data_IF_045272118499
#
_entry.id   IF_045272118499
#
_cell.length_a   1.000
_cell.length_b   1.000
_cell.length_c   1.000
_cell.angle_alpha   90.00
_cell.angle_beta   90.00
_cell.angle_gamma   90.00
#
_symmetry.space_group_name_H-M   'P 1'
#
loop_
_entity.id
_entity.type
_entity.pdbx_description
1 polymer ?
#
# COMPACT_ATOMS: atom_id res chain seq x y z
N UNK A 1 0.00 9.40 4.98
CA UNK A 1 0.62 8.64 6.20
C UNK A 1 1.52 9.66 6.88
N UNK A 2 2.77 9.88 6.26
CA UNK A 2 4.06 11.07 6.20
C UNK A 2 3.76 12.29 6.89
N UNK A 3 2.94 13.22 6.11
CA UNK A 3 2.47 14.41 5.94
C UNK A 3 1.44 14.85 7.20
N UNK A 4 0.42 13.71 7.80
CA UNK A 4 -0.26 13.58 9.15
C UNK A 4 0.14 13.47 9.70
N UNK A 5 1.08 12.77 10.14
CA UNK A 5 2.26 12.35 10.71
C UNK A 5 2.82 13.17 11.71
N UNK A 6 3.10 14.50 10.65
CA UNK A 6 3.81 16.27 11.03
C UNK A 6 4.90 15.68 10.95
N UNK A 7 5.36 14.69 10.25
CA UNK A 7 6.72 14.58 9.68
C UNK A 7 7.29 15.47 8.31
N UNK A 8 6.21 16.01 7.98
CA UNK A 8 6.74 16.92 6.83
C UNK A 8 6.19 18.25 6.82
N UNK A 9 6.73 19.31 6.89
CA UNK A 9 6.38 20.38 7.58
C UNK A 9 5.96 21.44 6.41
N UNK A 10 6.17 20.97 4.98
CA UNK A 10 5.35 21.79 4.25
C UNK A 10 4.59 21.40 3.26
N UNK A 11 3.29 21.96 2.71
CA UNK A 11 2.43 21.06 1.96
C UNK A 11 2.61 21.32 0.36
N UNK A 12 3.79 22.32 0.38
CA UNK A 12 4.29 22.40 -1.30
C UNK A 12 5.19 21.90 -1.97
N UNK A 13 5.84 20.53 -1.25
CA UNK A 13 6.07 19.75 -1.94
C UNK A 13 5.79 18.27 -1.86
N UNK A 14 4.43 18.07 -1.33
CA UNK A 14 3.40 16.58 -1.78
C UNK A 14 3.26 16.42 -3.11
N UNK A 15 3.81 17.02 -4.00
CA UNK A 15 3.61 16.09 -5.41
C UNK A 15 5.39 15.76 -5.85
N UNK A 16 6.16 15.36 -4.97
CA UNK A 16 7.62 15.21 -5.08
C UNK A 16 7.66 13.82 -4.56
N UNK A 17 8.04 12.94 -5.31
CA UNK A 17 8.82 11.60 -4.56
C UNK A 17 9.61 11.95 -3.48
N UNK A 18 8.31 11.89 -1.69
CA UNK A 18 9.49 12.62 -0.72
C UNK A 18 10.47 11.77 0.08
N UNK A 19 10.69 10.27 -0.42
CA UNK A 19 11.25 9.18 -0.13
C UNK A 19 12.56 8.83 -1.11
N UNK A 20 11.96 8.97 -2.26
CA UNK A 20 12.73 8.79 -3.70
C UNK A 20 14.07 10.44 -3.46
N UNK A 21 15.26 9.81 -3.13
CA UNK A 21 16.44 10.47 -2.83
C UNK A 21 17.45 10.71 -4.21
N UNK A 22 17.45 9.32 -4.62
CA UNK A 22 18.40 8.96 -5.88
C UNK A 22 17.48 9.56 -7.45
N UNK A 23 18.17 10.34 -8.04
CA UNK A 23 18.60 11.35 -9.36
C UNK A 23 17.63 9.97 -10.48
N UNK A 24 18.07 8.85 -10.58
CA UNK A 24 17.59 7.93 -10.85
C UNK A 24 15.75 6.88 -11.02
N UNK A 25 15.74 7.30 -9.40
CA UNK A 25 14.43 6.97 -9.03
C UNK A 25 12.97 8.22 -9.33
N UNK A 26 14.35 9.15 -9.29
CA UNK A 26 12.99 10.63 -9.80
C UNK A 26 12.54 10.65 -10.92
N UNK A 27 14.18 10.72 -12.20
CA UNK A 27 14.08 10.44 -13.56
C UNK A 27 13.09 9.49 -13.59
N UNK A 28 12.59 8.59 -13.48
CA UNK A 28 11.89 6.87 -14.10
C UNK A 28 10.51 7.58 -13.10
N UNK A 29 10.64 7.95 -12.44
CA UNK A 29 9.16 7.63 -11.54
C UNK A 29 9.11 6.81 -10.51
N UNK A 30 10.23 5.97 -10.37
CA UNK A 30 9.63 4.67 -9.42
C UNK A 30 10.68 4.32 -8.53
N UNK A 31 10.83 3.73 -7.33
CA UNK A 31 11.20 3.35 -6.34
C UNK A 31 12.34 2.26 -6.37
N UNK A 32 13.78 2.10 -6.24
CA UNK A 32 14.37 1.09 -6.44
C UNK A 32 14.66 0.87 -5.22
N UNK A 33 15.07 1.51 -4.43
CA UNK A 33 15.72 1.29 -3.24
C UNK A 33 14.53 1.87 -2.08
N UNK A 34 14.70 0.23 -1.62
CA UNK A 34 13.70 0.19 -0.07
C UNK A 34 14.20 1.57 1.18
N UNK A 35 12.72 2.30 0.98
CA UNK A 35 13.01 3.42 2.05
C UNK A 35 12.08 3.17 3.69
N UNK A 36 12.80 3.72 4.80
CA UNK A 36 12.12 3.40 5.89
C UNK A 36 11.61 5.07 6.45
N UNK A 37 10.47 4.87 7.25
CA UNK A 37 10.40 5.75 7.92
C UNK A 37 8.97 5.42 9.29
N UNK A 38 9.08 5.81 10.29
CA UNK A 38 8.68 5.45 11.24
C UNK A 38 7.49 6.59 11.51
N UNK A 39 6.31 6.23 11.86
CA UNK A 39 5.25 7.06 12.79
C UNK A 39 5.30 6.69 13.94
N UNK A 40 4.33 7.72 14.68
CA UNK A 40 3.59 7.03 16.14
C UNK A 40 2.15 7.38 16.05
N UNK A 41 1.75 6.21 16.45
CA UNK A 41 0.03 6.50 16.45
C UNK A 41 -0.49 5.06 17.83
N UNK A 42 -1.39 5.86 18.48
CA UNK A 42 -1.52 5.06 19.78
C UNK A 42 -0.64 4.70 20.77
N UNK A 43 0.32 5.55 20.45
CA UNK A 43 1.28 4.94 21.72
C UNK A 43 2.22 3.72 21.12
N UNK A 44 1.54 3.45 19.78
CA UNK A 44 2.72 2.43 18.90
C UNK A 44 3.61 2.92 18.21
N UNK A 45 4.78 2.31 17.68
CA UNK A 45 5.94 3.03 16.72
C UNK A 45 5.49 2.07 15.34
N UNK A 46 5.03 2.82 14.05
CA UNK A 46 4.48 2.25 13.00
C UNK A 46 5.82 2.41 12.15
N UNK A 47 6.41 1.32 11.92
CA UNK A 47 7.94 1.24 11.44
C UNK A 47 7.48 0.75 9.25
N UNK A 48 7.48 1.75 8.51
CA UNK A 48 7.08 2.19 7.08
C UNK A 48 7.36 1.74 5.98
N UNK A 49 8.05 0.71 5.42
CA UNK A 49 8.91 0.03 4.50
C UNK A 49 8.36 0.41 3.45
N UNK A 50 8.58 1.53 2.65
CA UNK A 50 8.26 1.83 1.09
C UNK A 50 9.25 0.78 0.15
N UNK A 51 8.68 0.12 -0.66
CA UNK A 51 8.86 -1.42 -1.40
C UNK A 51 9.24 -0.90 -3.19
N UNK A 52 10.33 -0.98 -3.61
CA UNK A 52 10.08 -1.34 -4.76
C UNK A 52 8.80 -2.30 -5.55
N UNK A 53 7.85 -1.80 -6.60
CA UNK A 53 6.57 -2.57 -7.04
C UNK A 53 6.87 -3.53 -8.29
N UNK A 54 8.71 -3.25 -8.99
CA UNK A 54 9.06 -3.73 -9.88
C UNK A 54 9.61 -5.29 -9.95
N UNK A 55 8.92 -6.50 -10.94
CA UNK A 55 9.53 -7.24 -10.67
C UNK A 55 11.26 -7.38 -10.72
N UNK A 56 11.65 -6.54 -11.17
CA UNK A 56 13.52 -6.49 -11.65
C UNK A 56 14.24 -6.02 -10.33
N UNK A 57 13.20 -5.73 -9.39
CA UNK A 57 14.26 -5.41 -7.97
C UNK A 57 13.45 -7.17 -7.15
N UNK A 58 13.41 -8.20 -7.21
CA UNK A 58 12.30 -9.08 -6.92
C UNK A 58 13.44 -9.37 -5.56
N UNK A 59 14.76 -9.34 -5.26
CA UNK A 59 15.89 -9.57 -4.49
C UNK A 59 15.61 -8.74 -3.73
N UNK A 60 14.94 -7.27 -3.59
CA UNK A 60 14.76 -6.36 -2.20
C UNK A 60 13.49 -6.29 -2.07
N UNK A 61 12.57 -6.82 -2.69
CA UNK A 61 10.93 -7.17 -1.99
C UNK A 61 10.92 -8.23 -1.22
N UNK A 62 11.57 -9.21 -1.41
CA UNK A 62 12.48 -10.54 -0.50
C UNK A 62 12.84 -9.98 0.85
N UNK A 63 14.35 -9.08 0.61
CA UNK A 63 14.37 -9.01 1.59
C UNK A 63 14.03 -7.80 2.63
N UNK A 64 12.66 -7.07 2.44
CA UNK A 64 12.07 -6.28 2.75
C UNK A 64 10.91 -7.07 3.26
N UNK A 65 10.14 -7.80 2.53
CA UNK A 65 9.19 -9.19 3.37
C UNK A 65 9.80 -9.82 4.53
N UNK A 66 11.09 -10.01 4.35
CA UNK A 66 11.69 -11.05 5.35
C UNK A 66 11.62 -10.15 6.57
N UNK A 67 11.42 -8.84 6.60
CA UNK A 67 11.74 -7.37 7.97
C UNK A 67 10.46 -7.67 8.42
N UNK A 68 9.94 -7.19 7.71
CA UNK A 68 8.25 -6.63 7.63
C UNK A 68 7.45 -7.67 8.84
N UNK A 69 6.59 -7.26 9.71
CA UNK A 69 5.51 -8.01 10.30
C UNK A 69 4.26 -7.92 9.66
N UNK A 70 4.09 -7.22 9.04
CA UNK A 70 2.66 -6.94 7.79
C UNK A 70 2.78 -6.51 6.35
N UNK A 71 1.83 -6.49 5.73
CA UNK A 71 1.77 -5.69 4.10
C UNK A 71 1.06 -5.11 3.94
N UNK A 72 0.82 -3.81 3.24
CA UNK A 72 -0.40 -3.28 2.77
C UNK A 72 -0.37 -3.17 1.03
N UNK A 73 -1.05 -3.94 0.50
CA UNK A 73 -1.09 -4.14 -0.86
C UNK A 73 -1.86 -2.86 -1.24
N UNK A 74 -1.45 -2.09 -1.93
CA UNK A 74 -1.94 -1.02 -2.38
C UNK A 74 -2.34 -1.37 -4.25
N UNK A 75 -3.72 -1.37 -4.05
CA UNK A 75 -3.76 -1.53 -6.08
C UNK A 75 -4.73 -0.35 -6.44
N UNK A 76 -4.26 0.00 -7.45
CA UNK A 76 -5.50 0.92 -7.65
C UNK A 76 -6.92 1.16 -8.37
N UNK A 77 -7.64 1.46 -7.85
CA UNK A 77 -9.12 1.52 -7.98
C UNK A 77 -9.76 1.59 -9.10
N UNK A 78 -8.66 2.31 -10.55
CA UNK A 78 -9.03 2.11 -11.75
C UNK A 78 -8.46 0.97 -12.76
N UNK A 79 -7.52 1.01 -12.56
CA UNK A 79 -6.38 -0.14 -12.97
C UNK A 79 -6.22 -1.92 -12.95
N UNK A 80 -6.69 -2.11 -11.28
CA UNK A 80 -6.96 -3.10 -10.73
C UNK A 80 -5.47 -4.04 -10.74
N UNK A 81 -5.64 -5.28 -10.58
CA UNK A 81 -4.43 -6.11 -10.12
C UNK A 81 -3.49 -6.02 -11.30
N UNK A 82 -2.30 -5.32 -11.27
CA UNK A 82 -1.10 -5.55 -11.84
C UNK A 82 -0.25 -6.60 -11.60
N UNK A 83 0.53 -6.90 -13.17
CA UNK A 83 2.26 -7.99 -13.02
C UNK A 83 2.26 -8.05 -11.80
N UNK A 84 3.32 -6.75 -11.66
CA UNK A 84 3.68 -6.56 -10.55
C UNK A 84 2.96 -6.31 -9.28
N UNK A 85 1.94 -6.44 -9.13
CA UNK A 85 0.58 -6.82 -7.79
C UNK A 85 0.80 -8.39 -7.28
N UNK A 86 0.77 -9.27 -9.16
CA UNK A 86 0.95 -10.45 -8.73
C UNK A 86 2.53 -10.96 -8.16
N UNK A 87 3.14 -10.39 -8.42
CA UNK A 87 4.88 -11.01 -8.21
C UNK A 87 4.98 -10.83 -6.35
N UNK A 88 4.23 -9.43 -6.09
CA UNK A 88 4.63 -8.82 -4.55
C UNK A 88 3.84 -9.80 -3.95
N UNK A 89 2.55 -9.82 -4.13
CA UNK A 89 1.20 -10.52 -3.41
C UNK A 89 2.16 -12.39 -3.12
N UNK A 90 2.45 -12.91 -4.35
CA UNK A 90 2.80 -13.56 -4.22
C UNK A 90 4.08 -13.98 -3.36
N UNK A 91 5.08 -13.38 -3.49
CA UNK A 91 5.92 -13.26 -2.52
C UNK A 91 5.89 -13.35 -0.49
N UNK A 92 4.49 -12.30 -0.62
CA UNK A 92 4.13 -11.78 0.59
C UNK A 92 3.54 -13.19 1.14
N UNK A 93 2.36 -14.09 0.48
CA UNK A 93 1.99 -14.91 0.72
C UNK A 93 2.60 -15.88 1.14
N UNK A 94 3.72 -16.52 0.12
CA UNK A 94 4.96 -17.69 0.17
C UNK A 94 5.25 -17.63 1.76
N UNK A 95 5.92 -16.31 2.13
CA UNK A 95 6.35 -16.13 3.80
C UNK A 95 5.11 -16.34 4.78
N UNK A 96 4.05 -16.14 4.25
CA UNK A 96 3.15 -16.83 5.41
C UNK A 96 2.51 -14.99 6.06
N UNK A 97 2.28 -14.08 5.27
CA UNK A 97 1.89 -12.87 5.51
C UNK A 97 0.42 -12.25 5.23
N UNK A 98 -0.28 -11.85 6.17
CA UNK A 98 -1.79 -11.69 5.84
C UNK A 98 -1.60 -10.42 5.38
N UNK A 99 -2.17 -9.72 4.12
CA UNK A 99 -2.15 -8.62 3.47
C UNK A 99 -3.12 -7.33 4.19
N UNK A 100 -2.76 -6.49 4.59
CA UNK A 100 -4.39 -5.90 4.15
C UNK A 100 -4.27 -4.61 2.95
N UNK A 101 -5.32 -4.84 2.04
CA UNK A 101 -5.44 -4.62 0.99
C UNK A 101 -6.07 -3.00 0.68
N UNK A 102 -5.57 -2.07 0.23
CA UNK A 102 -5.73 -0.33 -0.24
C UNK A 102 -5.54 -0.23 -1.13
N UNK A 103 -7.16 -0.06 -1.76
CA UNK A 103 -7.77 0.49 -2.97
C UNK A 103 -7.98 1.60 -3.13
N UNK A 104 -6.55 2.08 -3.82
CA UNK A 104 -6.38 3.53 -3.54
C UNK A 104 -7.18 4.13 -4.96
N UNK A 105 -6.66 5.29 -5.18
CA UNK A 105 -7.48 6.36 -6.14
C UNK A 105 -8.85 6.41 -6.45
N UNK A 106 -9.97 5.76 -5.43
CA UNK A 106 -11.26 5.65 -5.90
C UNK A 106 -12.03 7.46 -5.78
N UNK A 107 -10.77 8.49 -5.86
CA UNK A 107 -11.68 9.87 -6.58
C UNK A 107 -11.53 10.60 -7.82
N UNK A 108 -10.68 8.98 -8.59
CA UNK A 108 -10.56 8.84 -10.33
C UNK A 108 -12.44 8.92 -10.90
N UNK A 109 -12.45 9.35 -11.95
CA UNK A 109 -13.37 9.09 -12.16
C UNK A 109 -13.32 7.53 -13.08
N UNK A 110 -14.31 6.85 -13.07
CA UNK A 110 -14.80 5.20 -13.37
C UNK A 110 -13.99 4.64 -12.70
N UNK A 111 -13.52 4.58 -11.60
CA UNK A 111 -12.82 3.62 -10.54
C UNK A 111 -13.64 2.79 -10.09
N UNK A 112 -13.71 1.49 -10.28
CA UNK A 112 -14.16 0.38 -9.70
C UNK A 112 -14.00 -0.60 -8.53
N UNK A 113 -14.38 -0.09 -7.40
CA UNK A 113 -13.43 -0.37 -6.17
C UNK A 113 -13.70 -1.83 -5.71
N UNK A 114 -15.12 -1.94 -5.97
CA UNK A 114 -15.92 -3.31 -5.40
C UNK A 114 -15.52 -3.91 -6.39
N UNK A 115 -14.96 -4.14 -7.76
CA UNK A 115 -14.49 -5.33 -8.75
C UNK A 115 -13.14 -5.62 -8.74
N UNK A 116 -12.85 -3.97 -8.27
CA UNK A 116 -10.88 -4.12 -7.56
C UNK A 116 -10.76 -5.30 -6.21
N UNK A 117 -11.27 -5.21 -5.44
CA UNK A 117 -11.14 -5.94 -4.62
C UNK A 117 -11.70 -7.22 -4.77
N UNK A 118 -12.41 -7.97 -5.74
CA UNK A 118 -13.00 -9.25 -6.30
C UNK A 118 -12.18 -9.50 -6.63
N UNK A 119 -11.29 -8.73 -7.56
CA UNK A 119 -10.16 -9.17 -8.54
C UNK A 119 -8.79 -9.46 -7.57
N UNK A 120 -8.43 -8.45 -6.53
CA UNK A 120 -7.85 -9.05 -5.47
C UNK A 120 -7.81 -10.52 -4.88
N UNK A 121 -9.25 -10.59 -4.84
CA UNK A 121 -9.85 -11.90 -3.74
C UNK A 121 -9.12 -13.26 -4.75
N UNK A 122 -9.89 -13.08 -6.04
CA UNK A 122 -9.76 -14.33 -7.17
C UNK A 122 -8.22 -14.51 -7.53
N UNK A 123 -6.98 -13.21 -7.56
CA UNK A 123 -5.88 -13.18 -7.36
C UNK A 123 -4.94 -14.28 -6.48
N UNK A 124 -5.56 -13.84 -4.85
CA UNK A 124 -5.08 -14.41 -3.95
C UNK A 124 -5.48 -16.36 -4.07
N UNK A 125 -6.92 -16.36 -4.34
CA UNK A 125 -7.50 -17.52 -4.54
C UNK A 125 -6.23 -18.27 -5.39
N UNK A 126 -5.92 -17.45 -7.05
CA UNK A 126 -5.04 -18.35 -8.16
C UNK A 126 -3.64 -18.16 -7.64
N UNK A 127 -3.43 -17.52 -6.31
CA UNK A 127 -2.05 -17.88 -5.32
C UNK A 127 -1.70 -18.99 -4.56
N UNK A 128 -3.08 -19.49 -4.21
CA UNK A 128 -2.93 -20.55 -2.91
C UNK A 128 -3.14 -20.11 -1.89
N UNK A 129 -3.50 -19.36 -1.33
CA UNK A 129 -3.76 -18.17 -0.34
C UNK A 129 -4.41 -19.59 0.33
N UNK A 130 -4.70 -18.72 1.88
CA UNK A 130 -4.75 -19.66 2.95
C UNK A 130 -5.93 -19.56 3.24
N UNK A 131 -7.20 -19.55 4.34
CA UNK A 131 -8.64 -19.03 4.76
C UNK A 131 -7.91 -18.13 5.42
N UNK A 132 -6.91 -17.92 6.41
CA UNK A 132 -6.30 -17.01 7.16
C UNK A 132 -6.26 -16.11 6.27
N UNK A 133 -5.51 -16.00 4.84
CA UNK A 133 -4.81 -15.02 4.25
C UNK A 133 -5.83 -14.21 3.75
N UNK A 134 -7.06 -15.51 2.73
CA UNK A 134 -8.24 -14.57 2.38
C UNK A 134 -9.58 -13.90 3.24
N UNK A 135 -9.64 -13.92 4.32
CA UNK A 135 -9.54 -12.90 5.37
C UNK A 135 -9.11 -12.04 5.91
N UNK A 136 -8.97 -11.16 4.56
CA UNK A 136 -8.05 -9.72 4.68
C UNK A 136 -8.85 -8.70 4.82
N UNK A 137 -8.60 -7.38 5.53
CA UNK A 137 -9.07 -6.35 5.30
C UNK A 137 -8.45 -5.83 4.74
N UNK A 138 -10.45 -5.04 3.61
CA UNK A 138 -10.04 -3.54 3.03
C UNK A 138 -10.21 -2.81 3.09
N UNK A 139 -9.45 -1.61 3.00
CA UNK A 139 -9.33 -0.12 3.18
C UNK A 139 -9.32 0.44 1.75
N UNK A 140 -10.31 1.29 1.38
CA UNK A 140 -10.57 2.09 0.59
C UNK A 140 -10.25 3.42 0.88
N UNK A 141 -9.65 4.36 -0.27
CA UNK A 141 -9.51 6.13 -0.33
C UNK A 141 -8.86 6.29 -1.06
N UNK A 142 -8.34 7.99 -1.11
CA UNK A 142 -7.20 8.53 -2.02
C UNK A 142 -6.23 9.41 -0.92
N UNK A 143 -5.32 8.64 -1.74
CA UNK A 143 -3.92 9.49 -0.58
C UNK A 143 -3.77 10.81 -1.10
N UNK A 144 -4.12 10.95 -2.55
CA UNK A 144 -4.14 12.43 -2.90
C UNK A 144 -4.41 13.13 -2.01
N UNK A 145 -5.89 13.00 -1.76
CA UNK A 145 -7.18 13.59 -1.49
C UNK A 145 -6.41 13.48 0.51
N UNK A 146 -5.96 12.75 1.37
CA UNK A 146 -5.74 12.25 2.78
C UNK A 146 -6.68 11.95 3.17
N UNK A 147 -7.68 10.91 2.87
CA UNK A 147 -8.43 9.78 3.63
C UNK A 147 -8.67 8.55 3.04
N UNK A 148 -8.77 7.88 3.88
CA UNK A 148 -9.25 6.20 3.73
C UNK A 148 -10.43 5.75 4.51
N UNK A 149 -11.36 4.85 3.74
CA UNK A 149 -12.28 4.86 4.82
C UNK A 149 -12.45 2.90 4.31
N UNK A 150 -13.48 1.95 5.22
CA UNK A 150 -13.50 0.75 5.28
C UNK A 150 -14.83 0.81 4.06
N UNK A 151 -15.47 1.87 4.17
CA UNK A 151 -16.51 2.35 2.69
C UNK A 151 -16.00 3.49 2.08
N UNK A 152 -15.65 3.26 0.37
CA UNK A 152 -15.24 4.05 -0.57
C UNK A 152 -16.69 4.95 -0.55
N UNK A 153 -17.71 4.36 -0.47
CA UNK A 153 -18.92 5.57 -0.58
C UNK A 153 -18.88 6.67 0.42
N UNK A 154 -18.53 6.39 1.38
CA UNK A 154 -18.39 7.39 2.72
C UNK A 154 -16.93 7.80 3.10
N UNK A 155 -16.68 8.50 2.13
CA UNK A 155 -15.13 9.78 2.56
C UNK A 155 -15.12 9.82 4.09
N UNK A 156 -13.88 9.49 4.67
CA UNK A 156 -13.63 9.98 6.03
C UNK A 156 -12.52 11.20 5.77
N UNK A 157 -12.29 12.14 6.79
CA UNK A 157 -11.22 13.19 6.76
C UNK A 157 -9.62 13.08 6.81
N UNK A 158 -9.59 12.07 7.53
CA UNK A 158 -8.34 11.34 7.36
C UNK A 158 -7.97 10.07 7.26
N UNK A 159 -6.58 9.98 7.42
CA UNK A 159 -6.14 8.05 7.11
C UNK A 159 -6.21 7.37 8.67
N UNK A 160 -7.13 7.73 9.90
CA UNK A 160 -7.23 7.07 10.86
C UNK A 160 -7.88 5.60 10.89
N UNK A 161 -8.65 5.36 9.69
CA UNK A 161 -9.13 3.81 9.48
C UNK A 161 -8.12 3.01 8.62
N UNK A 162 -7.19 3.40 8.36
CA UNK A 162 -6.10 2.55 7.46
C UNK A 162 -4.77 2.73 9.42
N UNK A 163 -4.63 3.58 9.57
CA UNK A 163 -3.75 3.57 11.03
C UNK A 163 -4.56 2.04 12.05
N UNK A 164 -5.66 2.28 12.35
CA UNK A 164 -6.89 1.55 12.81
C UNK A 164 -6.73 -0.20 12.47
N UNK A 165 -6.67 -0.31 11.09
CA UNK A 165 -6.49 -1.65 10.60
C UNK A 165 -5.39 -2.51 10.71
N UNK A 166 -3.97 -1.54 11.12
CA UNK A 166 -2.65 -1.41 11.19
C UNK A 166 -2.51 -2.30 12.31
N UNK A 167 -3.00 -1.38 13.10
CA UNK A 167 -2.94 -2.13 14.85
C UNK A 167 -3.55 -3.48 15.40
#
# INVERSE_FOLDING_TARGET
>A
MIYQANLVRQPENLGQLILDNNDIERERGITILAKNVSVTYKGVKINIIDTPGHSDFGGEVERVLNMADGVLLLVDAFEGCMPQTRFVLQKALELGKKPIVVVNKVDKPNCRPDEVQEEVFDLMCSLNATDEQLDFKTIFGSAKQGWMSDDWKNPTSDITPLLDAIL
#
